data_IF_476815266541
#
_entry.id   IF_476815266541
#
_cell.length_a   1.000
_cell.length_b   1.000
_cell.length_c   1.000
_cell.angle_alpha   90.00
_cell.angle_beta   90.00
_cell.angle_gamma   90.00
#
_symmetry.space_group_name_H-M   'P 1'
#
loop_
_entity.id
_entity.type
_entity.pdbx_description
1 polymer ?
#
# COMPACT_ATOMS: atom_id res chain seq x y z
N UNK A 1 26.65 -34.15 7.94
CA UNK A 1 25.37 -33.46 8.71
C UNK A 1 24.77 -32.14 8.22
N UNK A 2 23.85 -31.87 7.46
CA UNK A 2 23.08 -30.67 6.90
C UNK A 2 23.89 -29.56 6.96
N UNK A 3 24.38 -28.72 6.49
CA UNK A 3 23.64 -28.87 5.07
C UNK A 3 22.42 -27.87 5.24
N UNK A 4 22.94 -26.56 6.52
CA UNK A 4 21.85 -25.27 6.81
C UNK A 4 20.99 -24.85 4.68
N UNK A 5 20.23 -24.81 4.58
CA UNK A 5 19.38 -24.04 4.20
C UNK A 5 19.29 -23.59 3.43
N UNK A 6 19.59 -24.55 1.95
CA UNK A 6 19.26 -24.72 0.38
C UNK A 6 18.20 -23.26 0.63
N UNK A 7 19.10 -22.05 -0.02
CA UNK A 7 18.58 -20.63 -0.83
C UNK A 7 17.37 -21.28 -1.26
N UNK A 8 16.21 -20.44 -0.49
CA UNK A 8 14.71 -21.02 -1.21
C UNK A 8 14.87 -20.20 -2.36
N UNK A 9 14.15 -20.60 -3.33
CA UNK A 9 13.67 -19.66 -4.41
C UNK A 9 12.65 -18.68 -3.94
N UNK A 10 12.99 -17.40 -4.19
CA UNK A 10 12.23 -16.37 -4.20
C UNK A 10 11.81 -15.76 -3.36
N UNK A 11 12.75 -15.14 -2.58
CA UNK A 11 12.56 -14.04 -1.28
C UNK A 11 11.16 -14.40 -0.58
N UNK A 12 10.04 -15.19 -0.43
CA UNK A 12 8.69 -15.58 0.05
C UNK A 12 8.95 -15.99 1.61
N UNK A 13 8.58 -15.38 2.26
CA UNK A 13 9.00 -16.06 3.48
C UNK A 13 6.99 -16.29 4.03
N UNK A 14 7.03 -17.75 4.34
CA UNK A 14 5.56 -18.40 5.00
C UNK A 14 5.29 -17.84 6.39
N UNK A 15 4.39 -17.00 6.16
CA UNK A 15 3.84 -16.66 7.43
C UNK A 15 2.36 -16.98 8.02
N UNK A 16 2.38 -17.81 9.47
CA UNK A 16 1.23 -18.40 9.60
C UNK A 16 0.27 -17.19 10.33
N UNK A 17 -1.09 -17.56 9.13
CA UNK A 17 -1.94 -16.31 9.68
C UNK A 17 -3.51 -16.74 10.08
N UNK A 18 -3.77 -16.77 11.29
CA UNK A 18 -5.47 -16.89 11.72
C UNK A 18 -6.48 -15.82 10.84
N UNK A 19 -6.95 -17.15 10.40
CA UNK A 19 -8.18 -16.43 9.14
C UNK A 19 -9.61 -17.09 9.85
N UNK A 20 -10.62 -16.28 9.70
CA UNK A 20 -11.67 -16.18 9.73
C UNK A 20 -12.25 -18.09 9.21
N UNK A 21 -12.44 -18.79 9.84
CA UNK A 21 -13.14 -20.29 8.77
C UNK A 21 -14.40 -20.14 7.75
N UNK A 22 -15.13 -19.17 8.17
CA UNK A 22 -15.97 -18.80 6.99
C UNK A 22 -15.34 -18.37 5.62
N UNK A 23 -14.39 -17.50 5.87
CA UNK A 23 -14.16 -16.79 4.53
C UNK A 23 -13.08 -17.44 4.12
N UNK A 24 -12.50 -18.50 4.62
CA UNK A 24 -11.64 -19.65 3.95
C UNK A 24 -12.23 -20.63 3.67
N UNK A 25 -13.57 -21.48 4.26
CA UNK A 25 -14.50 -22.29 3.44
C UNK A 25 -15.16 -21.57 2.08
N UNK A 26 -15.50 -20.06 2.32
CA UNK A 26 -15.97 -19.63 1.16
C UNK A 26 -14.94 -19.78 -0.06
N UNK A 27 -13.63 -19.37 0.49
CA UNK A 27 -12.46 -19.00 -0.81
C UNK A 27 -12.43 -20.32 -1.18
N UNK A 28 -12.03 -21.09 -0.52
CA UNK A 28 -12.14 -22.73 -0.92
C UNK A 28 -12.72 -22.95 -2.18
N UNK A 29 -14.33 -22.89 -1.64
CA UNK A 29 -15.61 -22.84 -2.54
C UNK A 29 -15.67 -21.98 -4.13
N UNK A 30 -15.16 -21.36 -4.01
CA UNK A 30 -14.78 -20.06 -5.28
C UNK A 30 -13.40 -20.52 -5.67
N UNK A 31 -12.85 -21.36 -4.96
CA UNK A 31 -11.17 -21.63 -5.90
C UNK A 31 -10.32 -20.67 -5.97
N UNK A 32 -10.17 -19.19 -5.04
CA UNK A 32 -9.57 -18.21 -4.46
C UNK A 32 -8.30 -18.64 -4.50
N UNK A 33 -6.88 -18.13 -4.60
CA UNK A 33 -5.70 -17.97 -4.23
C UNK A 33 -5.69 -17.57 -2.98
N UNK A 34 -6.17 -17.88 -1.88
CA UNK A 34 -5.58 -17.44 -0.46
C UNK A 34 -4.59 -16.70 -0.22
N UNK A 35 -3.34 -17.34 -0.79
CA UNK A 35 -1.86 -16.67 -0.46
C UNK A 35 -1.72 -15.31 -1.14
N UNK A 36 -1.73 -15.79 -3.08
CA UNK A 36 -2.33 -14.04 -3.49
C UNK A 36 -3.28 -13.27 -3.22
N UNK A 37 -4.47 -13.59 -2.50
CA UNK A 37 -5.21 -12.72 -2.36
C UNK A 37 -4.76 -12.08 -0.73
N UNK A 38 -3.74 -13.10 0.01
CA UNK A 38 -3.32 -12.49 1.66
C UNK A 38 -2.01 -11.34 1.03
N UNK A 39 -1.47 -11.66 0.14
CA UNK A 39 -0.25 -10.76 -0.42
C UNK A 39 -0.89 -9.75 -0.71
N UNK A 40 -2.02 -9.34 -1.94
CA UNK A 40 -2.49 -8.24 -2.60
C UNK A 40 -3.52 -7.64 -1.23
N UNK A 41 -3.80 -7.75 -0.25
CA UNK A 41 -4.63 -7.58 1.04
C UNK A 41 -3.35 -6.67 1.80
N UNK A 42 -2.78 -7.30 2.04
CA UNK A 42 -1.52 -6.32 2.83
C UNK A 42 -0.65 -5.84 1.87
N UNK A 43 -0.57 -5.47 0.78
CA UNK A 43 0.13 -4.71 -0.41
C UNK A 43 -0.77 -3.16 0.22
N UNK A 44 -2.50 -3.69 0.00
CA UNK A 44 -3.12 -2.78 -0.12
C UNK A 44 -3.08 -1.96 1.37
N UNK A 45 -3.34 -2.67 2.71
CA UNK A 45 -3.05 -2.56 3.95
C UNK A 45 -2.11 -1.22 3.80
N UNK A 46 -0.93 -1.45 3.59
CA UNK A 46 0.50 -1.02 4.06
C UNK A 46 0.65 -0.12 2.73
N UNK A 47 -0.02 0.33 1.41
CA UNK A 47 0.02 1.37 0.82
C UNK A 47 -1.39 2.47 1.49
N UNK A 48 -2.18 1.91 2.01
CA UNK A 48 -3.39 3.32 2.75
C UNK A 48 -2.80 4.01 3.87
N UNK A 49 -1.58 2.40 4.58
CA UNK A 49 -1.11 3.05 5.87
C UNK A 49 -0.04 4.22 5.88
N UNK A 50 0.66 3.55 4.42
CA UNK A 50 2.32 4.39 4.03
C UNK A 50 1.20 6.33 3.45
N UNK A 51 0.10 5.95 2.77
CA UNK A 51 -0.16 7.47 2.26
C UNK A 51 -0.71 8.33 3.24
N UNK A 52 -1.75 7.58 4.28
CA UNK A 52 -1.84 8.30 5.48
C UNK A 52 -0.65 9.18 6.51
N UNK A 53 0.19 8.62 6.70
CA UNK A 53 1.58 8.64 7.56
C UNK A 53 1.92 9.63 6.53
N UNK A 54 2.30 9.51 5.05
CA UNK A 54 2.94 10.75 4.16
C UNK A 54 2.12 12.55 4.05
N UNK A 55 0.56 12.12 3.86
CA UNK A 55 -0.28 12.94 3.99
C UNK A 55 -0.02 13.70 5.50
N UNK A 56 0.18 12.79 6.78
CA UNK A 56 0.68 13.79 8.04
C UNK A 56 1.72 14.38 8.16
N UNK A 57 2.66 13.60 7.61
CA UNK A 57 3.64 14.72 7.16
C UNK A 57 3.95 15.97 6.61
N UNK A 58 3.32 15.72 5.27
CA UNK A 58 3.49 16.76 4.59
C UNK A 58 2.27 17.52 4.23
N UNK A 59 1.26 17.60 5.70
CA UNK A 59 -0.03 18.34 5.79
C UNK A 59 0.49 19.87 5.83
N UNK A 60 1.77 19.76 6.79
CA UNK A 60 2.00 21.47 6.54
C UNK A 60 2.49 22.06 5.54
N UNK A 61 3.55 21.17 4.67
CA UNK A 61 4.08 21.78 3.35
C UNK A 61 2.79 21.85 2.36
N UNK A 62 1.56 20.96 2.58
CA UNK A 62 0.73 20.89 1.56
C UNK A 62 -0.61 22.64 1.90
N UNK A 63 -0.19 22.78 3.11
CA UNK A 63 -1.29 23.92 3.33
C UNK A 63 -0.01 25.50 3.05
N UNK A 64 0.91 25.51 3.13
CA UNK A 64 1.70 26.45 3.41
C UNK A 64 1.74 26.47 1.60
N UNK A 65 1.80 25.77 0.75
CA UNK A 65 1.78 25.81 -0.59
C UNK A 65 0.40 26.77 -1.17
N UNK A 66 -0.69 25.83 -0.38
CA UNK A 66 -2.43 26.02 -0.45
C UNK A 66 -2.34 27.81 -0.07
N UNK A 67 -1.74 27.83 0.75
CA UNK A 67 -1.41 29.98 1.24
C UNK A 67 -0.76 30.35 0.65
N UNK A 68 -0.16 29.96 -0.11
CA UNK A 68 1.11 30.78 -1.26
C UNK A 68 0.01 30.92 -2.38
N UNK A 69 -0.20 29.99 -2.75
CA UNK A 69 -1.31 29.86 -4.51
C UNK A 69 -2.72 30.79 -4.09
N UNK A 70 -3.36 30.63 -2.71
CA UNK A 70 -3.86 31.45 -2.33
C UNK A 70 -4.27 33.35 -2.36
N UNK A 71 -2.72 33.34 -2.13
CA UNK A 71 -2.46 35.17 -1.74
C UNK A 71 -1.64 35.41 -2.71
N UNK A 72 -1.17 34.26 -3.89
CA UNK A 72 -0.17 34.76 -5.17
C UNK A 72 -0.87 34.22 -6.25
N UNK A 73 -2.06 33.47 -5.93
CA UNK A 73 -2.31 33.01 -7.85
C UNK A 73 -1.76 31.92 -8.08
N UNK A 74 -2.07 31.02 -9.05
CA UNK A 74 -1.58 30.15 -9.46
C UNK A 74 -0.08 30.29 -9.99
N UNK A 75 1.41 29.98 -9.38
CA UNK A 75 2.13 30.23 -10.46
C UNK A 75 2.02 29.66 -11.17
N UNK A 76 2.25 30.63 -13.03
CA UNK A 76 2.53 30.41 -14.40
C UNK A 76 0.85 30.21 -15.10
N UNK A 77 -0.36 30.40 -13.97
CA UNK A 77 -1.04 30.49 -15.07
C UNK A 77 -1.33 31.67 -16.02
N UNK A 78 -0.60 32.84 -16.48
CA UNK A 78 0.04 33.73 -17.47
C UNK A 78 0.61 33.13 -18.65
N UNK A 79 1.23 31.33 -18.43
CA UNK A 79 1.49 30.70 -20.00
C UNK A 79 0.46 29.82 -19.85
N UNK A 80 -1.05 29.85 -19.42
CA UNK A 80 -1.70 28.56 -20.07
C UNK A 80 -2.35 29.51 -21.23
N UNK A 81 -1.94 28.80 -22.50
CA UNK A 81 -2.28 29.34 -23.26
C UNK A 81 -4.02 28.14 -23.49
N UNK A 82 -4.95 28.03 -23.87
CA UNK A 82 -6.48 27.16 -23.87
C UNK A 82 -6.47 26.82 -25.62
#
# INVERSE_FOLDING_TARGET
MTLAEKISKTGRQATNVTISKDLLDDARKLKVNISQAAERGLERANAEKRSALWLEENCQAIESSNQYVERQGLPLAKYREF
#
